data_IF_491636948869
#
_entry.id   IF_491636948869
#
_cell.length_a   1.000
_cell.length_b   1.000
_cell.length_c   1.000
_cell.angle_alpha   90.00
_cell.angle_beta   90.00
_cell.angle_gamma   90.00
#
_symmetry.space_group_name_H-M   'P 1'
#
loop_
_entity.id
_entity.type
_entity.pdbx_description
1 polymer ?
#
# COMPACT_ATOMS: atom_id res chain seq x y z
N UNK A 1 -91.77 22.72 -49.70
CA UNK A 1 -91.11 23.52 -49.89
C UNK A 1 -89.89 22.49 -49.04
N UNK A 2 -89.03 22.66 -49.63
CA UNK A 2 -87.60 21.77 -48.93
C UNK A 2 -86.41 22.56 -48.23
N UNK A 3 -86.17 22.43 -47.36
CA UNK A 3 -85.03 22.80 -46.61
C UNK A 3 -83.61 22.83 -47.22
N UNK A 4 -82.72 23.21 -47.29
CA UNK A 4 -81.39 22.53 -47.83
C UNK A 4 -80.48 23.13 -46.56
N UNK A 5 -79.87 22.78 -45.67
CA UNK A 5 -78.89 23.24 -44.65
C UNK A 5 -77.64 22.73 -45.57
N UNK A 6 -76.77 23.76 -45.81
CA UNK A 6 -74.99 23.35 -46.07
C UNK A 6 -73.76 23.65 -44.55
N UNK A 7 -73.27 22.60 -44.43
CA UNK A 7 -72.33 22.79 -43.45
C UNK A 7 -71.17 23.25 -44.45
N UNK A 8 -70.96 24.30 -43.51
CA UNK A 8 -69.31 24.58 -43.44
C UNK A 8 -68.35 23.96 -42.72
N UNK A 9 -67.80 23.37 -43.76
CA UNK A 9 -66.58 22.82 -43.04
C UNK A 9 -65.59 23.58 -42.93
N UNK A 10 -65.18 23.91 -41.87
CA UNK A 10 -63.91 24.70 -41.41
C UNK A 10 -63.12 24.08 -41.63
N UNK A 11 -62.50 24.13 -42.42
CA UNK A 11 -60.87 23.81 -43.11
C UNK A 11 -59.76 24.48 -42.00
N UNK A 12 -59.54 24.43 -40.53
CA UNK A 12 -58.78 24.93 -39.98
C UNK A 12 -57.37 23.89 -40.16
N UNK A 13 -56.50 24.05 -41.30
CA UNK A 13 -55.44 23.24 -41.09
C UNK A 13 -54.36 24.15 -39.59
N UNK A 14 -54.32 23.15 -38.68
CA UNK A 14 -53.43 23.61 -37.84
C UNK A 14 -51.76 23.53 -37.90
N UNK A 15 -51.95 24.88 -38.57
CA UNK A 15 -49.78 25.12 -39.39
C UNK A 15 -48.89 25.29 -38.35
N UNK A 16 -48.79 24.29 -37.67
CA UNK A 16 -47.73 24.02 -36.74
C UNK A 16 -46.47 24.48 -36.78
N UNK A 17 -46.14 25.86 -36.40
CA UNK A 17 -45.17 26.70 -36.77
C UNK A 17 -43.89 26.04 -36.31
N UNK A 18 -42.80 26.06 -37.73
CA UNK A 18 -41.82 25.49 -37.44
C UNK A 18 -40.60 25.46 -36.74
N UNK A 19 -41.12 26.72 -35.74
CA UNK A 19 -40.11 27.24 -34.67
C UNK A 19 -40.55 26.09 -33.57
N UNK A 20 -41.31 25.07 -33.30
CA UNK A 20 -41.39 24.39 -32.14
C UNK A 20 -40.74 23.12 -32.57
N UNK A 21 -40.48 22.70 -33.58
CA UNK A 21 -39.67 21.43 -34.04
C UNK A 21 -38.15 21.48 -33.79
N UNK A 22 -38.07 22.67 -34.17
CA UNK A 22 -36.65 23.41 -33.66
C UNK A 22 -36.37 22.77 -32.40
N UNK A 23 -37.42 23.49 -31.62
CA UNK A 23 -37.33 23.55 -29.89
C UNK A 23 -37.02 21.81 -29.43
N UNK A 24 -38.26 21.41 -29.81
CA UNK A 24 -38.38 19.66 -29.38
C UNK A 24 -37.01 19.29 -29.57
N UNK A 25 -35.99 19.37 -31.06
CA UNK A 25 -35.04 18.67 -31.43
C UNK A 25 -33.93 19.34 -30.39
N UNK A 26 -33.84 20.47 -29.87
CA UNK A 26 -32.89 21.47 -29.11
C UNK A 26 -32.70 20.49 -27.48
N UNK A 27 -33.77 20.31 -26.75
CA UNK A 27 -34.60 20.17 -25.87
C UNK A 27 -33.81 18.50 -25.19
N UNK A 28 -34.56 17.56 -26.66
CA UNK A 28 -33.88 15.85 -26.66
C UNK A 28 -32.69 15.91 -26.71
N UNK A 29 -31.92 16.90 -27.61
CA UNK A 29 -29.82 16.84 -27.59
C UNK A 29 -29.66 17.51 -26.81
N UNK A 30 -30.22 18.48 -25.54
CA UNK A 30 -29.52 18.63 -24.09
C UNK A 30 -29.94 17.83 -22.85
N UNK A 31 -31.20 17.01 -22.73
CA UNK A 31 -31.04 15.36 -22.30
C UNK A 31 -30.10 14.43 -22.97
N UNK A 32 -30.16 14.34 -24.22
CA UNK A 32 -28.89 13.21 -23.95
C UNK A 32 -27.58 13.25 -23.73
N UNK A 33 -27.47 14.45 -23.83
CA UNK A 33 -26.21 15.42 -23.84
C UNK A 33 -26.23 14.89 -21.77
N UNK A 34 -26.58 15.54 -21.06
CA UNK A 34 -26.87 15.12 -19.91
C UNK A 34 -26.63 13.60 -20.03
N UNK A 35 -27.44 12.99 -20.05
CA UNK A 35 -27.52 11.78 -19.86
C UNK A 35 -26.18 10.89 -20.31
N UNK A 36 -25.13 11.54 -21.40
CA UNK A 36 -24.62 11.31 -21.22
C UNK A 36 -23.03 11.68 -20.98
N UNK A 37 -23.32 12.43 -20.20
CA UNK A 37 -22.45 12.94 -18.62
C UNK A 37 -22.80 11.97 -17.53
N UNK A 38 -23.97 11.87 -17.42
CA UNK A 38 -24.15 11.44 -16.09
C UNK A 38 -23.48 9.94 -16.36
N UNK A 39 -23.90 9.29 -17.55
CA UNK A 39 -23.37 7.89 -17.70
C UNK A 39 -21.55 7.90 -17.46
N UNK A 40 -20.95 8.71 -18.07
CA UNK A 40 -19.42 8.78 -18.25
C UNK A 40 -19.02 8.94 -16.63
N UNK A 41 -19.63 9.71 -15.60
CA UNK A 41 -19.26 10.27 -14.35
C UNK A 41 -19.74 8.56 -13.47
N UNK A 42 -20.84 8.20 -13.62
CA UNK A 42 -21.24 6.84 -12.96
C UNK A 42 -20.13 5.96 -13.28
N UNK A 43 -19.56 5.67 -14.78
CA UNK A 43 -18.85 4.19 -15.04
C UNK A 43 -17.26 4.85 -14.27
N UNK A 44 -17.18 5.90 -14.47
CA UNK A 44 -15.71 6.11 -13.78
C UNK A 44 -15.64 6.15 -12.32
N UNK A 45 -16.46 6.41 -11.47
CA UNK A 45 -17.03 6.27 -10.18
C UNK A 45 -16.67 4.67 -9.76
N UNK A 46 -17.30 3.86 -10.68
CA UNK A 46 -17.94 2.32 -10.65
C UNK A 46 -16.60 1.66 -10.60
N UNK A 47 -15.11 2.60 -11.45
CA UNK A 47 -14.32 2.09 -12.03
C UNK A 47 -13.01 1.99 -11.09
N UNK A 48 -13.32 3.24 -10.22
CA UNK A 48 -12.13 3.43 -9.07
C UNK A 48 -12.55 3.07 -7.90
N UNK A 49 -13.82 2.88 -7.73
CA UNK A 49 -14.12 2.00 -6.07
C UNK A 49 -13.39 0.45 -6.01
N UNK A 50 -13.45 -0.32 -6.85
CA UNK A 50 -12.75 -1.28 -6.72
C UNK A 50 -11.07 -1.54 -6.52
N UNK A 51 -10.73 -0.40 -7.46
CA UNK A 51 -9.08 -0.99 -7.01
C UNK A 51 -8.30 0.19 -6.40
N UNK A 52 -9.26 0.90 -5.34
CA UNK A 52 -9.17 1.39 -4.23
C UNK A 52 -9.01 0.88 -3.04
N UNK A 53 -10.44 -0.37 -3.17
CA UNK A 53 -10.64 -1.49 -2.35
C UNK A 53 -9.39 -2.41 -2.22
N UNK A 54 -9.07 -2.83 -3.76
CA UNK A 54 -7.65 -3.98 -3.74
C UNK A 54 -6.51 -3.61 -3.03
N UNK A 55 -6.21 -1.75 -3.64
CA UNK A 55 -5.03 -1.40 -2.76
C UNK A 55 -4.65 -1.29 -1.43
N UNK A 56 -6.18 -0.78 -0.85
CA UNK A 56 -6.51 -0.78 1.12
C UNK A 56 -6.07 -2.10 1.11
N UNK A 57 -6.41 -3.33 0.19
CA UNK A 57 -6.85 -4.86 0.91
C UNK A 57 -5.15 -5.21 1.17
N UNK A 58 -4.84 -5.30 -0.10
CA UNK A 58 -2.95 -5.70 -0.05
C UNK A 58 -2.26 -4.78 0.62
N UNK A 59 -2.58 -3.79 0.69
CA UNK A 59 -1.56 -2.10 1.94
C UNK A 59 -1.42 -3.20 3.44
N UNK A 60 -2.92 -3.42 3.80
CA UNK A 60 -3.56 -3.81 5.00
C UNK A 60 -2.88 -5.65 5.28
N UNK A 61 -2.14 -6.04 4.16
CA UNK A 61 -1.28 -7.35 4.24
C UNK A 61 -0.41 -7.28 4.29
N UNK A 62 0.10 -6.00 3.97
CA UNK A 62 1.32 -5.99 4.09
C UNK A 62 1.52 -5.76 5.21
N UNK A 63 1.43 -4.90 5.81
CA UNK A 63 1.17 -4.26 7.57
C UNK A 63 1.00 -5.44 8.30
N UNK A 64 -0.24 -5.82 8.13
CA UNK A 64 -0.22 -7.39 9.00
C UNK A 64 0.71 -8.25 9.06
N UNK A 65 1.68 -8.46 7.70
CA UNK A 65 2.88 -8.72 8.11
C UNK A 65 4.25 -8.75 8.40
N UNK A 66 4.24 -7.09 8.85
CA UNK A 66 5.25 -6.29 9.04
C UNK A 66 4.67 -6.19 10.60
N UNK A 67 3.76 -6.37 11.07
CA UNK A 67 3.42 -6.27 12.78
C UNK A 67 3.71 -7.75 12.93
N UNK A 68 3.56 -8.98 12.38
CA UNK A 68 3.60 -10.30 12.78
C UNK A 68 5.16 -10.95 13.03
N UNK A 69 5.85 -9.85 11.79
CA UNK A 69 7.52 -10.21 11.64
C UNK A 69 7.95 -9.01 13.18
N UNK A 70 7.27 -8.05 13.39
CA UNK A 70 7.93 -7.07 14.57
C UNK A 70 7.73 -8.19 15.61
N UNK A 71 6.22 -8.21 16.04
CA UNK A 71 5.96 -9.54 17.03
C UNK A 71 7.53 -10.73 17.53
N UNK A 72 7.42 -11.44 16.36
CA UNK A 72 8.18 -12.38 16.54
C UNK A 72 9.91 -11.67 16.61
N UNK A 73 10.71 -10.99 15.94
CA UNK A 73 11.48 -10.38 16.52
C UNK A 73 11.47 -9.51 17.28
N UNK A 74 11.08 -9.24 18.05
CA UNK A 74 10.46 -8.84 19.53
C UNK A 74 10.89 -9.57 20.53
N UNK A 75 10.47 -10.61 20.38
CA UNK A 75 10.20 -12.06 21.15
C UNK A 75 11.20 -12.75 21.07
N UNK A 76 12.07 -12.76 20.28
CA UNK A 76 13.17 -13.54 19.64
C UNK A 76 14.81 -12.37 20.36
N UNK A 77 14.44 -11.49 20.47
CA UNK A 77 15.55 -10.48 21.03
C UNK A 77 15.43 -10.12 22.67
N UNK A 78 14.34 -10.35 23.17
CA UNK A 78 13.88 -10.35 24.41
C UNK A 78 14.46 -11.50 24.94
N UNK A 79 13.99 -13.16 24.32
CA UNK A 79 14.56 -14.02 24.37
C UNK A 79 16.33 -14.35 24.58
N UNK A 80 16.60 -13.55 23.44
CA UNK A 80 18.34 -13.28 23.40
C UNK A 80 19.00 -12.91 24.79
N UNK A 81 18.48 -11.87 25.15
CA UNK A 81 18.93 -10.87 26.28
C UNK A 81 18.66 -11.43 27.61
N UNK A 82 17.43 -12.66 27.82
CA UNK A 82 16.89 -13.07 28.96
C UNK A 82 17.76 -14.09 29.19
N UNK A 83 18.58 -14.78 28.10
CA UNK A 83 19.39 -16.25 27.89
C UNK A 83 20.72 -15.79 28.17
N UNK A 84 21.20 -14.26 27.76
CA UNK A 84 22.78 -13.96 27.97
C UNK A 84 23.40 -14.11 26.47
N UNK A 85 22.62 -14.52 25.99
CA UNK A 85 23.01 -14.58 24.14
C UNK A 85 23.80 -13.44 23.69
N UNK A 86 22.84 -12.36 23.80
CA UNK A 86 22.71 -10.64 23.70
C UNK A 86 23.07 -10.16 24.80
N UNK A 87 24.03 -9.29 25.40
CA UNK A 87 24.24 -8.63 26.17
C UNK A 87 24.28 -6.67 26.14
N UNK A 88 24.21 -6.65 24.82
CA UNK A 88 23.99 -5.42 24.06
C UNK A 88 23.92 -5.55 22.34
N UNK A 89 23.21 -4.54 21.91
CA UNK A 89 22.57 -4.76 20.35
C UNK A 89 23.92 -4.52 19.46
N UNK A 90 24.89 -3.79 20.43
CA UNK A 90 26.44 -3.60 19.72
C UNK A 90 26.54 -5.25 18.56
N UNK A 91 27.15 -5.33 17.68
CA UNK A 91 27.49 -6.70 16.67
C UNK A 91 26.12 -7.21 16.31
N UNK A 92 25.13 -6.62 16.53
CA UNK A 92 23.66 -7.04 15.89
C UNK A 92 23.11 -6.28 15.08
N UNK A 93 23.44 -5.15 14.37
CA UNK A 93 22.76 -4.02 13.62
C UNK A 93 23.71 -4.85 12.05
N UNK A 94 22.56 -4.07 11.16
CA UNK A 94 22.85 -4.44 9.76
C UNK A 94 24.08 -3.52 9.37
N UNK A 95 25.14 -3.78 8.69
CA UNK A 95 26.49 -3.04 8.56
C UNK A 95 26.47 -3.47 7.83
N UNK A 96 26.45 -4.30 7.07
CA UNK A 96 27.22 -4.77 5.92
C UNK A 96 26.50 -4.03 4.60
N UNK A 97 25.66 -3.46 4.81
CA UNK A 97 25.88 -2.42 3.82
C UNK A 97 25.92 -0.96 4.07
N UNK A 98 26.71 -0.65 3.00
CA UNK A 98 27.75 0.64 3.60
C UNK A 98 26.71 1.96 3.36
N UNK A 99 26.69 2.37 4.38
CA UNK A 99 26.08 3.45 4.71
C UNK A 99 24.45 3.89 5.23
N UNK A 100 23.96 2.48 5.33
CA UNK A 100 22.55 2.12 5.31
C UNK A 100 22.15 2.93 6.73
N UNK A 101 22.82 2.79 7.83
CA UNK A 101 22.54 3.87 9.06
C UNK A 101 22.98 5.28 9.11
N UNK A 102 23.62 5.96 8.18
CA UNK A 102 24.23 6.79 7.84
C UNK A 102 22.94 8.13 7.03
N UNK A 103 22.46 9.04 7.82
CA UNK A 103 21.64 9.95 7.17
C UNK A 103 22.59 11.09 5.76
N UNK A 104 23.54 11.24 5.70
CA UNK A 104 24.31 11.52 4.92
C UNK A 104 24.79 10.94 3.84
N UNK A 105 24.58 9.61 3.96
CA UNK A 105 24.65 8.43 2.80
C UNK A 105 23.38 8.47 1.93
N UNK A 106 23.95 8.16 0.36
CA UNK A 106 22.87 7.83 -0.77
C UNK A 106 22.07 6.36 -0.14
N UNK A 107 22.50 5.37 0.57
CA UNK A 107 22.24 4.00 1.29
C UNK A 107 21.48 4.36 2.25
N UNK A 108 21.38 5.27 2.72
CA UNK A 108 20.37 5.42 3.96
C UNK A 108 19.09 5.06 3.65
N UNK A 109 18.19 3.82 5.34
CA UNK A 109 17.39 3.07 5.05
C UNK A 109 15.58 3.93 4.82
N UNK A 110 15.87 5.33 5.44
CA UNK A 110 14.80 5.98 5.12
C UNK A 110 14.87 7.07 3.84
N UNK A 111 15.78 6.65 3.46
CA UNK A 111 15.72 7.61 1.83
C UNK A 111 15.42 6.51 0.38
N UNK A 112 15.98 5.38 1.36
CA UNK A 112 15.55 4.20 0.04
C UNK A 112 14.26 3.79 0.30
N UNK A 113 12.67 3.00 -0.73
CA UNK A 113 12.12 2.78 -0.51
C UNK A 113 12.29 0.83 -0.25
N UNK A 114 11.31 0.84 0.50
CA UNK A 114 11.88 -1.55 0.83
C UNK A 114 11.64 -1.79 -0.25
N UNK A 115 11.13 -1.50 -1.64
CA UNK A 115 11.91 -2.19 -2.62
C UNK A 115 13.57 -2.14 -2.68
N UNK A 116 14.01 -0.86 -3.06
CA UNK A 116 15.39 -0.76 -3.39
C UNK A 116 15.96 -1.36 -1.72
N UNK A 117 15.44 -1.52 -0.79
CA UNK A 117 16.00 -1.56 0.27
C UNK A 117 16.76 -3.73 0.21
N UNK A 118 15.19 -3.93 -0.17
CA UNK A 118 15.09 -5.65 -0.61
C UNK A 118 16.24 -5.93 -1.17
N UNK A 119 16.16 -4.99 -2.13
CA UNK A 119 17.29 -5.21 -3.36
C UNK A 119 18.62 -5.45 -2.84
N UNK A 120 18.70 -4.28 -1.65
CA UNK A 120 20.12 -4.26 -1.21
C UNK A 120 20.50 -5.60 -0.33
N UNK A 121 19.59 -6.25 0.36
CA UNK A 121 19.85 -7.04 0.98
C UNK A 121 19.95 -8.34 0.17
N UNK A 122 19.35 -8.76 -1.01
CA UNK A 122 19.22 -9.52 -1.63
C UNK A 122 19.50 -9.41 -3.35
N UNK A 123 20.62 -8.46 -3.84
CA UNK A 123 20.80 -8.23 -4.93
C UNK A 123 20.51 -8.94 -6.04
N UNK A 124 20.89 -10.19 -5.52
CA UNK A 124 20.68 -11.77 -6.87
C UNK A 124 18.86 -11.81 -7.23
N UNK A 125 18.23 -11.77 -6.05
CA UNK A 125 16.53 -12.16 -6.15
C UNK A 125 16.42 -13.56 -6.28
N UNK A 126 17.64 -14.07 -5.21
CA UNK A 126 17.17 -15.81 -5.22
C UNK A 126 16.92 -16.08 -4.28
N UNK A 127 16.08 -15.40 -3.69
CA UNK A 127 15.29 -15.45 -1.97
C UNK A 127 16.15 -15.54 -1.00
N UNK A 128 17.20 -15.79 -1.00
CA UNK A 128 18.49 -15.70 0.42
C UNK A 128 19.32 -14.33 0.00
N UNK A 129 19.39 -13.38 1.74
CA UNK A 129 20.26 -12.76 2.18
C UNK A 129 21.67 -12.88 1.74
N UNK A 130 21.88 -11.67 0.98
CA UNK A 130 23.00 -11.83 0.58
C UNK A 130 24.18 -10.77 1.84
N UNK A 131 23.56 -10.34 2.76
CA UNK A 131 24.14 -9.86 3.96
C UNK A 131 23.83 -10.19 5.28
N UNK A 132 24.50 -10.31 6.11
CA UNK A 132 24.64 -11.34 7.50
C UNK A 132 23.72 -10.20 8.33
N UNK A 133 23.60 -10.47 9.76
CA UNK A 133 23.08 -9.48 10.78
C UNK A 133 21.32 -9.36 10.42
N UNK A 134 20.82 -10.33 9.63
CA UNK A 134 19.49 -9.78 9.76
C UNK A 134 18.73 -11.14 11.29
N UNK A 135 17.65 -9.85 11.14
CA UNK A 135 17.21 -11.58 12.60
C UNK A 135 16.29 -11.97 11.29
N UNK A 136 15.60 -11.95 10.60
CA UNK A 136 14.76 -12.91 9.76
C UNK A 136 14.58 -12.11 8.55
N UNK A 137 15.13 -13.09 7.44
CA UNK A 137 14.36 -12.90 5.75
C UNK A 137 13.22 -13.49 5.40
N UNK A 138 12.62 -13.22 4.82
CA UNK A 138 11.32 -13.32 3.75
C UNK A 138 10.72 -14.85 4.53
N UNK A 139 10.61 -14.22 5.72
CA UNK A 139 9.99 -15.80 6.50
C UNK A 139 8.05 -15.81 6.67
N UNK A 140 7.85 -16.56 5.92
CA UNK A 140 5.76 -16.25 5.74
C UNK A 140 5.53 -16.82 7.36
N UNK A 141 4.78 -16.10 7.91
CA UNK A 141 3.85 -16.22 8.95
C UNK A 141 2.52 -16.77 8.64
N UNK A 142 1.65 -16.45 7.62
CA UNK A 142 0.71 -17.10 7.46
C UNK A 142 0.55 -18.69 6.87
N UNK A 143 -0.51 -19.72 7.62
CA UNK A 143 -0.58 -20.88 6.67
C UNK A 143 -2.09 -20.63 6.19
N UNK A 144 -2.12 -21.51 5.24
CA UNK A 144 -3.16 -22.02 3.94
C UNK A 144 -3.19 -23.07 3.90
N UNK A 145 -4.21 -24.13 4.80
CA UNK A 145 -4.18 -25.13 4.79
C UNK A 145 -3.15 -26.61 5.44
N UNK A 146 -2.35 -25.36 5.94
CA UNK A 146 -1.23 -26.42 7.14
C UNK A 146 0.20 -25.88 6.17
N UNK A 147 -0.01 -25.49 5.36
CA UNK A 147 1.23 -24.88 4.45
C UNK A 147 1.11 -23.21 4.22
N UNK A 148 2.58 -23.26 4.98
CA UNK A 148 3.08 -21.50 4.81
C UNK A 148 2.66 -21.25 3.49
N UNK A 149 2.41 -19.73 3.71
CA UNK A 149 1.92 -19.03 2.21
C UNK A 149 3.07 -18.32 2.10
N UNK A 150 3.44 -18.12 0.72
CA UNK A 150 5.00 -17.66 0.70
C UNK A 150 4.73 -16.44 0.10
N UNK A 151 3.32 -15.93 -0.02
CA UNK A 151 2.83 -14.30 -0.17
C UNK A 151 2.92 -13.81 0.68
N UNK A 152 2.84 -13.92 2.07
CA UNK A 152 2.72 -13.01 3.03
C UNK A 152 4.20 -13.11 3.94
N UNK A 153 5.25 -12.60 3.85
CA UNK A 153 6.12 -12.88 4.25
C UNK A 153 6.92 -11.32 5.00
N UNK A 154 8.22 -11.38 5.74
CA UNK A 154 8.47 -10.54 6.72
C UNK A 154 10.24 -10.35 6.77
N UNK A 155 10.84 -8.94 6.85
CA UNK A 155 12.08 -8.90 7.10
C UNK A 155 12.27 -8.40 8.16
N UNK A 156 13.05 -8.61 9.30
CA UNK A 156 13.47 -8.03 10.10
C UNK A 156 14.98 -7.70 10.41
N UNK A 157 15.70 -6.28 10.78
CA UNK A 157 16.58 -6.39 11.20
C UNK A 157 16.79 -5.14 12.18
N UNK A 158 18.25 -4.62 12.45
CA UNK A 158 18.56 -3.93 13.49
C UNK A 158 20.00 -2.64 12.86
N UNK A 159 18.89 -1.79 13.15
CA UNK A 159 19.64 -0.13 12.54
C UNK A 159 19.90 0.59 14.08
N UNK A 160 22.16 0.67 14.04
CA UNK A 160 22.25 1.79 14.69
C UNK A 160 21.02 3.32 14.49
N UNK A 161 21.12 3.93 15.12
CA UNK A 161 20.56 4.69 14.97
C UNK A 161 21.45 6.36 15.51
N UNK A 162 22.40 5.60 16.16
CA UNK A 162 23.60 6.92 16.34
C UNK A 162 24.75 6.80 15.46
N UNK A 163 24.47 5.98 14.42
CA UNK A 163 26.04 6.22 13.30
C UNK A 163 26.38 7.29 12.54
N UNK A 164 25.13 7.94 12.47
CA UNK A 164 25.85 9.44 12.15
C UNK A 164 26.22 10.28 12.67
N UNK A 165 26.77 10.41 14.15
CA UNK A 165 27.09 11.82 15.01
C UNK A 165 26.23 11.70 15.96
N UNK A 166 25.63 10.47 16.67
CA UNK A 166 25.35 10.11 18.34
C UNK A 166 26.48 10.08 19.07
N UNK A 167 26.27 9.65 20.31
CA UNK A 167 27.29 9.27 21.20
C UNK A 167 26.90 7.69 21.51
N UNK A 168 27.82 7.44 20.74
CA UNK A 168 27.43 5.34 20.80
C UNK A 168 26.73 4.68 22.19
N UNK A 169 25.48 4.32 21.76
CA UNK A 169 24.98 3.67 23.26
C UNK A 169 24.59 2.65 22.37
N UNK A 170 25.25 1.51 22.90
CA UNK A 170 24.45 0.42 22.28
C UNK A 170 24.00 -0.61 23.33
N UNK A 171 23.19 0.44 24.22
CA UNK A 171 21.95 -0.17 25.19
C UNK A 171 20.34 0.26 23.74
N UNK A 172 20.32 0.42 23.12
CA UNK A 172 19.15 0.81 22.24
C UNK A 172 19.32 0.52 20.73
N UNK A 173 18.54 0.40 20.28
CA UNK A 173 18.27 -0.28 18.37
C UNK A 173 17.23 0.24 18.00
N UNK A 174 17.32 0.59 16.42
CA UNK A 174 15.76 0.76 16.06
C UNK A 174 15.55 -0.60 15.30
N UNK A 175 15.04 -1.17 15.62
CA UNK A 175 14.51 -2.48 14.64
C UNK A 175 13.57 -2.16 13.62
N UNK A 176 13.94 -2.59 12.14
CA UNK A 176 13.05 -2.11 11.30
C UNK A 176 12.37 -3.23 10.81
N UNK A 177 11.05 -3.50 10.18
CA UNK A 177 10.30 -4.56 9.86
C UNK A 177 9.84 -4.30 8.56
N UNK A 178 10.04 -5.07 7.41
CA UNK A 178 9.10 -5.07 6.36
C UNK A 178 8.53 -6.05 6.28
N UNK A 179 7.07 -6.18 6.08
CA UNK A 179 6.30 -6.58 5.46
C UNK A 179 5.88 -6.91 3.97
N UNK A 180 5.87 -7.92 3.45
CA UNK A 180 5.82 -7.88 1.94
C UNK A 180 4.29 -9.09 1.69
N UNK A 181 3.51 -8.06 1.16
CA UNK A 181 2.10 -9.25 0.57
C UNK A 181 2.00 -9.21 -1.01
N UNK A 182 2.26 -10.22 -1.45
CA UNK A 182 2.55 -10.71 -2.86
C UNK A 182 3.62 -11.73 -3.42
N UNK A 183 4.00 -11.96 -4.69
CA UNK A 183 5.10 -12.70 -4.81
C UNK A 183 5.69 -12.09 -6.51
N UNK A 184 6.54 -12.00 -6.68
CA UNK A 184 7.18 -11.84 -7.81
C UNK A 184 7.14 -10.37 -8.17
N UNK A 185 6.73 -9.87 -8.69
CA UNK A 185 6.90 -8.53 -9.72
C UNK A 185 6.10 -7.35 -9.08
N UNK A 186 4.71 -8.03 -8.80
CA UNK A 186 3.97 -7.33 -7.91
C UNK A 186 3.56 -7.69 -6.52
N UNK A 187 4.79 -7.16 -5.69
CA UNK A 187 4.64 -7.22 -4.32
C UNK A 187 4.05 -5.69 -3.88
N UNK A 188 3.56 -5.55 -2.68
CA UNK A 188 3.46 -4.58 -1.87
C UNK A 188 3.80 -4.87 -0.41
N UNK A 189 4.66 -3.77 0.36
CA UNK A 189 5.07 -3.30 0.74
C UNK A 189 4.77 -2.40 2.18
N UNK A 190 5.16 -2.81 3.24
CA UNK A 190 4.84 -1.96 4.71
C UNK A 190 5.80 -1.97 5.60
N UNK A 191 6.17 -0.37 5.98
CA UNK A 191 7.43 -1.19 6.87
C UNK A 191 6.98 -0.72 8.40
N UNK A 192 7.61 -1.21 9.49
CA UNK A 192 7.24 -0.73 10.86
C UNK A 192 8.71 -0.63 11.16
N UNK A 193 9.02 0.88 11.63
CA UNK A 193 10.43 1.27 12.90
C UNK A 193 9.72 1.51 14.13
N UNK A 194 10.46 0.78 15.46
CA UNK A 194 10.77 1.12 16.25
C UNK A 194 11.70 1.22 17.24
N UNK A 195 12.21 1.96 17.97
CA UNK A 195 13.29 2.09 18.79
C UNK A 195 13.25 0.76 20.25
N UNK A 196 14.10 0.29 20.23
CA UNK A 196 14.17 -0.71 21.57
C UNK A 196 15.30 -0.69 22.29
N UNK A 197 14.90 -0.40 23.90
CA UNK A 197 16.44 0.39 24.51
C UNK A 197 15.87 -1.22 26.07
N UNK A 198 17.38 -1.47 26.23
CA UNK A 198 17.50 -2.75 27.39
C UNK A 198 16.84 -1.74 28.59
N UNK A 199 16.29 -2.01 29.12
CA UNK A 199 15.93 -1.56 30.72
C UNK A 199 16.82 -2.04 31.81
N UNK A 200 17.70 -0.96 32.47
CA UNK A 200 18.25 -1.38 33.74
C UNK A 200 17.65 -1.96 34.68
N UNK A 201 17.89 -1.93 35.82
CA UNK A 201 17.33 -2.26 36.58
C UNK A 201 17.69 -0.76 37.36
N UNK A 202 16.07 0.19 37.43
CA UNK A 202 16.68 1.39 38.39
C UNK A 202 16.75 2.31 37.94
N UNK A 203 16.03 2.75 36.76
CA UNK A 203 15.63 3.92 36.36
C UNK A 203 14.53 4.34 35.69
#
# INVERSE_FOLDING_TARGET
MKIKKRFQLENNPSVVPAREKGMALVIVVMVLVFLQVTGLVLLTVTGTGPRVAGNIRVQQQAYNSAEAGFDIAWTTIEESFADGSWVRFDGHYLTEIVGIDDPQSDNYFRKLTDQELLDLIDPDGDGTANVGYLIYFREPYVQTGGTYDLRYTYVAFLIDDEAAGGTPDPSDALLVCIGISGTGSIVTTSRIEVELAIQLPGS
#
